data_IF_165236659155
#
_entry.id   IF_165236659155
#
_cell.length_a   1.000
_cell.length_b   1.000
_cell.length_c   1.000
_cell.angle_alpha   90.00
_cell.angle_beta   90.00
_cell.angle_gamma   90.00
#
_symmetry.space_group_name_H-M   'P 1'
#
loop_
_entity.id
_entity.type
_entity.pdbx_description
1 polymer ?
#
# COMPACT_ATOMS: atom_id res chain seq x y z
N UNK A 1 14.29 18.53 -7.50
CA UNK A 1 13.96 17.53 -6.48
C UNK A 1 12.97 18.41 -5.30
N UNK A 2 11.42 17.81 -5.92
CA UNK A 2 10.42 18.35 -4.66
C UNK A 2 10.28 17.38 -3.69
N UNK A 3 10.61 18.08 -2.54
CA UNK A 3 10.85 18.11 -0.84
C UNK A 3 9.68 18.98 -0.84
N UNK A 4 8.32 18.02 -0.19
CA UNK A 4 7.43 18.68 0.87
C UNK A 4 8.09 18.81 1.80
N UNK A 5 7.95 19.65 2.69
CA UNK A 5 8.70 20.13 3.79
C UNK A 5 8.48 20.00 4.98
N UNK A 6 7.51 19.16 5.18
CA UNK A 6 7.40 18.14 5.89
C UNK A 6 7.31 16.59 6.52
N UNK A 7 7.71 15.85 5.03
CA UNK A 7 7.97 14.39 4.45
C UNK A 7 9.27 14.45 3.61
N UNK A 8 10.24 13.88 4.21
CA UNK A 8 11.27 13.03 3.41
C UNK A 8 10.20 12.51 2.77
N UNK A 9 10.52 12.68 1.69
CA UNK A 9 10.05 11.83 0.35
C UNK A 9 10.69 11.57 -1.15
N UNK A 10 11.13 10.51 -1.52
CA UNK A 10 11.67 10.86 -2.69
C UNK A 10 10.81 10.79 -3.73
N UNK A 11 11.10 11.19 -5.12
CA UNK A 11 10.27 11.63 -6.15
C UNK A 11 10.35 9.86 -6.56
N UNK A 12 9.67 8.99 -6.07
CA UNK A 12 9.09 7.77 -6.83
C UNK A 12 7.49 7.35 -6.25
N UNK A 13 6.66 6.85 -6.94
CA UNK A 13 5.54 6.55 -7.21
C UNK A 13 5.26 6.00 -5.86
N UNK A 14 6.05 4.84 -5.30
CA UNK A 14 5.78 4.16 -3.93
C UNK A 14 5.74 4.64 -2.80
N UNK A 15 7.18 5.50 -2.57
CA UNK A 15 7.38 6.93 -1.63
C UNK A 15 6.43 7.45 -1.49
N UNK A 16 5.94 8.37 -2.19
CA UNK A 16 4.67 8.99 -2.03
C UNK A 16 3.42 8.47 -1.38
N UNK A 17 2.93 7.26 -2.21
CA UNK A 17 2.01 6.57 -1.57
C UNK A 17 2.33 6.29 -0.86
N UNK A 18 3.27 5.94 -0.02
CA UNK A 18 3.24 5.25 1.44
C UNK A 18 3.64 6.83 2.45
N UNK A 19 3.92 7.75 2.02
CA UNK A 19 4.11 9.00 2.76
C UNK A 19 2.34 9.74 3.15
N UNK A 20 1.65 9.37 1.67
CA UNK A 20 0.37 9.32 2.05
C UNK A 20 -0.39 8.70 3.01
N UNK A 21 0.06 7.46 2.56
CA UNK A 21 -1.09 6.24 3.72
C UNK A 21 -0.61 6.50 4.50
N UNK A 22 0.96 7.26 5.05
CA UNK A 22 1.28 7.49 6.68
C UNK A 22 0.98 8.26 7.25
N UNK A 23 0.46 9.86 6.58
CA UNK A 23 -0.12 11.18 6.42
C UNK A 23 -1.52 10.80 7.23
N UNK A 24 -2.30 9.85 6.46
CA UNK A 24 -4.03 9.27 6.86
C UNK A 24 -3.79 8.51 7.93
N UNK A 25 -2.61 7.79 8.08
CA UNK A 25 -2.44 6.74 9.26
C UNK A 25 -2.37 7.72 10.87
N UNK A 26 -1.84 9.27 10.81
CA UNK A 26 -1.41 10.07 11.52
C UNK A 26 -3.18 10.81 11.85
N UNK A 27 -3.53 11.44 11.23
CA UNK A 27 -5.34 11.58 11.23
C UNK A 27 -5.51 10.34 11.99
N UNK A 28 -5.84 9.16 11.36
CA UNK A 28 -6.89 8.18 12.10
C UNK A 28 -6.53 8.02 13.76
N UNK A 29 -4.85 7.74 14.37
CA UNK A 29 -4.41 7.62 15.52
C UNK A 29 -5.27 8.77 16.30
N UNK A 30 -5.02 10.21 15.63
CA UNK A 30 -5.27 11.43 16.28
C UNK A 30 -7.30 11.40 16.46
N UNK A 31 -7.73 10.76 15.50
CA UNK A 31 -9.13 10.90 15.36
C UNK A 31 -9.90 10.38 17.27
N UNK A 32 -11.03 10.64 17.35
CA UNK A 32 -11.63 10.25 18.23
C UNK A 32 -13.10 9.04 18.05
N UNK A 33 -12.39 8.24 16.90
CA UNK A 33 -13.62 7.60 16.63
C UNK A 33 -12.99 6.21 17.34
N UNK A 34 -13.86 5.54 18.48
CA UNK A 34 -13.87 4.27 19.06
C UNK A 34 -13.58 3.04 18.49
N UNK A 35 -14.11 3.02 16.82
CA UNK A 35 -13.67 1.85 16.66
C UNK A 35 -12.44 1.78 16.03
N UNK A 36 -11.69 2.82 15.76
CA UNK A 36 -9.94 2.89 15.77
C UNK A 36 -9.53 2.89 16.63
N UNK A 37 -9.46 4.01 17.71
CA UNK A 37 -8.55 3.73 18.74
C UNK A 37 -8.94 2.21 19.53
N UNK A 38 -9.85 1.47 18.96
CA UNK A 38 -9.90 0.39 19.53
C UNK A 38 -8.90 -1.03 19.16
N UNK A 39 -8.68 -0.66 17.83
CA UNK A 39 -7.78 -1.40 16.71
C UNK A 39 -6.20 -0.73 17.26
N UNK A 40 -5.85 0.02 17.65
CA UNK A 40 -4.47 0.78 17.99
C UNK A 40 -4.30 0.75 19.19
N UNK A 41 -5.24 0.24 19.92
CA UNK A 41 -4.74 0.51 21.49
C UNK A 41 -3.70 -0.41 22.06
N UNK A 42 -3.94 -1.77 21.73
CA UNK A 42 -3.11 -2.80 22.12
C UNK A 42 -2.56 -3.61 21.07
N UNK A 43 -1.74 -2.70 20.22
CA UNK A 43 -0.51 -2.85 19.27
C UNK A 43 0.70 -1.87 19.80
N UNK A 44 1.37 -2.52 19.96
CA UNK A 44 3.28 -2.30 19.36
C UNK A 44 3.71 -2.66 18.78
N UNK A 45 3.65 -2.40 17.49
CA UNK A 45 4.20 -3.06 15.95
C UNK A 45 4.97 -1.66 15.39
N UNK A 46 6.35 -1.96 14.33
CA UNK A 46 6.77 -1.54 13.54
C UNK A 46 6.51 -2.28 12.11
N UNK A 47 5.69 -1.61 11.15
CA UNK A 47 5.46 -1.94 10.38
C UNK A 47 6.35 -1.58 9.09
N UNK A 48 7.47 -1.95 8.22
CA UNK A 48 8.26 -1.65 7.08
C UNK A 48 7.49 -1.82 5.38
N UNK A 49 7.16 -0.76 4.79
CA UNK A 49 7.35 -1.20 3.29
C UNK A 49 8.03 -0.59 2.37
N UNK A 50 8.38 -1.48 1.53
CA UNK A 50 9.63 -0.73 0.33
C UNK A 50 10.12 -1.70 -0.79
N UNK A 51 10.81 -1.07 -1.25
CA UNK A 51 11.30 -1.97 -2.23
C UNK A 51 12.66 -1.50 -2.09
N UNK A 52 13.49 -2.79 -2.05
CA UNK A 52 15.10 -2.99 -2.04
C UNK A 52 15.53 -2.71 -3.50
N UNK A 53 15.26 -2.71 -4.30
CA UNK A 53 15.10 -2.72 -5.82
C UNK A 53 15.35 -1.20 -6.15
N UNK A 54 14.74 -0.63 -5.83
CA UNK A 54 14.31 1.08 -5.85
C UNK A 54 14.87 1.79 -4.88
N UNK A 55 15.67 0.97 -4.00
CA UNK A 55 16.30 2.05 -2.74
C UNK A 55 14.63 2.87 -2.11
N UNK A 56 13.84 2.28 -1.92
CA UNK A 56 12.81 2.64 -1.02
C UNK A 56 12.52 2.25 0.12
N UNK A 57 12.10 2.80 1.27
CA UNK A 57 11.57 2.13 2.68
C UNK A 57 11.23 3.26 3.08
N UNK A 58 10.23 2.87 4.12
CA UNK A 58 9.13 3.68 4.78
C UNK A 58 8.80 2.77 5.61
N UNK A 59 8.62 2.79 6.85
CA UNK A 59 8.29 2.53 8.29
C UNK A 59 7.52 3.15 9.14
N UNK A 60 6.56 1.77 10.09
CA UNK A 60 5.25 3.00 10.64
C UNK A 60 5.35 1.94 12.00
N UNK A 61 5.48 3.21 13.01
CA UNK A 61 5.18 2.84 14.20
C UNK A 61 4.23 2.78 14.98
N UNK A 62 3.51 1.86 15.33
CA UNK A 62 2.41 2.31 16.43
C UNK A 62 2.53 1.50 17.83
N UNK A 63 2.21 2.36 18.50
CA UNK A 63 2.78 2.31 19.97
C UNK A 63 1.53 2.62 21.12
N UNK A 64 0.60 1.16 21.49
CA UNK A 64 -0.44 1.67 22.30
C UNK A 64 -1.46 2.85 21.53
N UNK A 65 -2.20 3.10 20.61
CA UNK A 65 -2.82 4.35 19.90
C UNK A 65 -2.06 5.20 19.65
N UNK A 66 -0.97 5.65 19.48
CA UNK A 66 -0.15 6.21 19.42
C UNK A 66 0.89 5.69 17.94
N UNK A 67 0.66 6.78 16.73
CA UNK A 67 1.88 6.43 15.37
C UNK A 67 2.30 7.65 15.12
N UNK A 68 3.62 7.09 14.67
CA UNK A 68 4.44 7.72 13.78
C UNK A 68 5.10 7.35 12.29
N UNK A 69 5.46 7.82 11.57
CA UNK A 69 6.53 7.65 10.43
C UNK A 69 7.60 8.08 10.11
N UNK A 70 8.43 7.27 9.43
CA UNK A 70 10.00 7.99 8.94
C UNK A 70 10.23 7.23 7.60
N UNK A 71 11.05 8.24 6.94
CA UNK A 71 11.23 7.22 5.55
C UNK A 71 12.62 6.87 6.03
N UNK A 72 13.32 5.86 5.38
CA UNK A 72 14.44 4.93 5.28
C UNK A 72 13.72 2.98 6.06
N UNK A 73 14.48 2.65 6.51
CA UNK A 73 14.38 1.01 6.96
C UNK A 73 14.14 0.94 8.43
N UNK A 74 13.69 0.46 9.26
CA UNK A 74 13.29 -0.01 10.61
C UNK A 74 15.02 -0.85 11.02
N UNK A 75 15.05 -0.69 11.96
CA UNK A 75 16.23 -1.48 12.30
C UNK A 75 15.44 -3.45 12.89
N UNK A 76 14.44 -3.41 13.36
CA UNK A 76 14.00 -4.49 13.80
C UNK A 76 12.63 -4.25 13.41
N UNK A 77 11.84 -4.02 12.30
CA UNK A 77 10.36 -4.31 11.85
C UNK A 77 10.11 -5.50 12.54
N UNK A 78 8.51 -5.39 12.93
CA UNK A 78 7.39 -6.67 13.17
C UNK A 78 6.94 -7.43 12.33
N UNK A 79 6.83 -6.60 11.10
CA UNK A 79 6.50 -7.02 9.31
C UNK A 79 6.80 -5.88 8.45
N UNK A 80 7.89 -6.76 7.48
CA UNK A 80 8.51 -6.41 6.53
C UNK A 80 7.58 -6.61 5.12
N UNK A 81 7.42 -5.42 4.37
CA UNK A 81 6.88 -6.14 2.82
C UNK A 81 7.66 -5.83 2.06
N UNK A 82 8.52 -6.47 1.22
CA UNK A 82 9.43 -6.08 0.03
C UNK A 82 8.80 -6.24 -1.05
N UNK A 83 8.68 -5.11 -2.02
CA UNK A 83 8.54 -5.14 -3.17
C UNK A 83 9.23 -5.58 -4.37
N UNK A 84 8.83 -6.05 -5.37
CA UNK A 84 10.04 -7.19 -6.27
C UNK A 84 10.54 -5.00 -6.60
N UNK A 85 9.62 -4.25 -7.09
CA UNK A 85 9.79 -3.21 -7.71
C UNK A 85 9.02 -2.33 -7.34
N UNK A 86 8.66 -0.59 -7.58
CA UNK A 86 8.12 0.27 -7.07
C UNK A 86 6.86 -0.15 -7.49
N UNK A 87 6.51 -0.25 -8.81
CA UNK A 87 5.24 -0.28 -9.45
C UNK A 87 4.26 -1.25 -9.28
N UNK A 88 5.04 -2.46 -8.78
CA UNK A 88 4.65 -3.73 -8.20
C UNK A 88 3.79 -3.18 -6.98
N UNK A 89 4.70 -2.87 -5.83
CA UNK A 89 4.18 -2.05 -4.75
C UNK A 89 3.14 -0.95 -5.15
N UNK A 90 2.94 -0.25 -5.73
CA UNK A 90 1.80 1.21 -6.24
C UNK A 90 0.76 -0.33 -6.30
N UNK A 91 0.80 -0.94 -6.92
CA UNK A 91 -0.54 -1.68 -7.86
C UNK A 91 -1.07 -2.76 -6.68
N UNK A 92 -0.22 -3.48 -5.67
CA UNK A 92 -0.77 -3.99 -5.22
C UNK A 92 -1.43 -3.42 -3.86
N UNK A 93 -1.00 -2.36 -3.21
CA UNK A 93 -1.45 -1.56 -2.44
C UNK A 93 -2.48 -0.42 -2.81
N UNK A 94 -3.14 -0.37 -3.91
CA UNK A 94 -3.92 0.43 -4.62
C UNK A 94 -4.95 -0.75 -5.09
N UNK A 95 -4.65 -1.88 -5.32
CA UNK A 95 -5.82 -2.34 -5.35
C UNK A 95 -6.81 -3.43 -4.47
N UNK A 96 -6.03 -3.47 -3.53
CA UNK A 96 -6.61 -3.87 -2.12
C UNK A 96 -7.04 -5.20 -2.46
N UNK A 97 -6.85 -6.22 -2.73
CA UNK A 97 -7.33 -7.34 -3.25
C UNK A 97 -6.14 -8.26 -2.36
N UNK A 98 -6.87 -9.12 -1.08
CA UNK A 98 -5.96 -9.88 -1.07
C UNK A 98 -5.64 -10.89 -1.77
N UNK A 99 -6.14 -11.57 -2.96
CA UNK A 99 -6.02 -12.62 -3.71
C UNK A 99 -4.54 -12.36 -4.84
N UNK A 100 -4.97 -10.86 -4.84
CA UNK A 100 -3.63 -10.24 -5.95
C UNK A 100 -2.29 -10.01 -4.83
N UNK A 101 -2.12 -9.92 -3.38
CA UNK A 101 -1.23 -9.94 -2.83
C UNK A 101 -0.68 -11.37 -2.48
N UNK A 102 -1.60 -12.62 -2.27
CA UNK A 102 -0.97 -13.63 -2.16
C UNK A 102 -0.68 -14.33 -3.14
N UNK A 103 -0.86 -14.18 -4.56
CA UNK A 103 -0.31 -14.39 -5.95
C UNK A 103 1.34 -13.86 -5.86
N UNK A 104 1.49 -12.53 -5.48
CA UNK A 104 2.34 -11.81 -5.81
C UNK A 104 3.42 -12.49 -4.82
N UNK A 105 2.76 -12.89 -3.58
CA UNK A 105 3.98 -13.71 -2.80
C UNK A 105 4.55 -14.99 -3.65
N UNK A 106 3.50 -15.84 -3.88
CA UNK A 106 3.44 -17.17 -4.56
C UNK A 106 4.46 -16.77 -5.95
N UNK A 107 4.31 -15.83 -6.34
CA UNK A 107 5.14 -15.60 -7.53
C UNK A 107 6.62 -14.86 -7.27
N UNK A 108 6.85 -14.78 -6.19
CA UNK A 108 7.94 -14.07 -5.68
C UNK A 108 8.19 -12.44 -6.04
N UNK A 109 7.43 -12.12 -5.93
CA UNK A 109 7.35 -10.29 -6.67
C UNK A 109 6.99 -9.44 -5.46
N UNK A 110 6.91 -10.25 -4.28
CA UNK A 110 6.71 -9.82 -3.18
C UNK A 110 7.24 -10.25 -2.38
N UNK A 111 8.01 -10.10 -1.27
CA UNK A 111 9.04 -10.52 0.01
C UNK A 111 8.03 -9.94 1.08
N UNK A 112 8.27 -11.18 2.18
CA UNK A 112 7.59 -10.96 3.41
C UNK A 112 8.01 -11.52 4.71
N UNK A 113 8.95 -10.20 5.68
CA UNK A 113 9.32 -11.22 6.69
C UNK A 113 8.71 -10.76 7.92
N UNK A 114 8.60 -11.64 9.14
CA UNK A 114 8.48 -11.41 10.55
C UNK A 114 6.62 -12.05 10.66
N UNK A 115 6.24 -11.14 11.36
CA UNK A 115 4.30 -11.86 11.74
C UNK A 115 3.33 -11.58 10.63
N UNK A 116 3.53 -12.39 10.16
CA UNK A 116 2.38 -12.30 8.92
C UNK A 116 0.85 -12.17 9.66
N UNK A 117 0.49 -12.43 10.88
CA UNK A 117 -0.76 -12.03 11.43
C UNK A 117 -0.72 -10.43 11.67
N UNK A 118 -0.02 -9.88 11.22
CA UNK A 118 -0.38 -8.10 11.35
C UNK A 118 -0.88 -8.06 10.13
N UNK A 119 -0.93 -8.79 8.64
CA UNK A 119 -1.30 -8.09 7.75
C UNK A 119 -3.05 -8.27 7.93
N UNK A 120 -3.54 -8.87 8.67
CA UNK A 120 -4.92 -8.98 8.71
C UNK A 120 -5.35 -8.11 9.68
N UNK A 121 -4.37 -7.74 10.69
CA UNK A 121 -4.59 -6.43 11.75
C UNK A 121 -4.41 -5.42 10.85
N UNK A 122 -3.78 -5.03 9.76
CA UNK A 122 -3.30 -3.94 9.07
C UNK A 122 -4.69 -3.77 7.91
N UNK A 123 -4.99 -4.74 7.67
CA UNK A 123 -5.89 -4.91 6.87
C UNK A 123 -7.64 -4.56 7.67
N UNK A 124 -7.76 -4.05 8.52
CA UNK A 124 -8.75 -3.76 9.56
C UNK A 124 -8.88 -2.29 9.68
N UNK A 125 -7.31 -1.92 9.73
CA UNK A 125 -6.92 -0.68 9.77
C UNK A 125 -7.16 0.30 8.44
N UNK A 126 -6.91 -0.61 7.42
CA UNK A 126 -6.97 -0.13 6.19
C UNK A 126 -7.63 0.20 5.40
N UNK A 127 -8.85 -0.66 6.09
CA UNK A 127 -10.58 -0.17 5.89
C UNK A 127 -11.44 1.23 6.03
N UNK A 128 -10.10 2.07 6.73
CA UNK A 128 -10.28 3.85 7.50
C UNK A 128 -9.42 4.52 6.69
N UNK A 129 -8.18 4.03 5.74
CA UNK A 129 -7.45 4.20 5.41
C UNK A 129 -8.09 5.60 3.97
N UNK A 130 -9.00 4.50 3.67
CA UNK A 130 -9.38 4.73 1.98
C UNK A 130 -10.88 5.69 2.81
N UNK A 131 -10.75 6.85 1.99
CA UNK A 131 -12.04 8.28 2.73
C UNK A 131 -13.34 7.44 2.76
N UNK A 132 -14.42 7.35 3.27
CA UNK A 132 -15.71 6.63 2.75
C UNK A 132 -15.97 8.27 1.93
N UNK A 133 -16.97 7.41 0.81
CA UNK A 133 -17.06 8.26 -0.18
C UNK A 133 -17.74 9.60 0.64
N UNK A 134 -17.93 10.44 0.20
CA UNK A 134 -18.65 11.55 0.84
C UNK A 134 -20.19 11.41 0.35
N UNK A 135 -21.33 11.31 0.99
CA UNK A 135 -22.65 11.47 0.51
C UNK A 135 -22.60 11.76 -0.35
N UNK A 136 -22.75 13.22 -0.36
CA UNK A 136 -22.55 14.17 -1.75
C UNK A 136 -21.85 13.39 -2.81
N UNK A 137 -20.80 12.69 -2.50
CA UNK A 137 -20.51 11.99 -4.32
C UNK A 137 -20.71 10.73 -4.55
N UNK A 138 -21.46 10.07 -3.62
CA UNK A 138 -21.86 9.13 -3.68
C UNK A 138 -23.07 8.52 -4.71
N UNK A 139 -23.88 9.98 -5.25
CA UNK A 139 -24.59 9.49 -6.58
C UNK A 139 -23.81 9.66 -8.05
N UNK A 140 -23.03 10.40 -7.86
CA UNK A 140 -22.23 10.94 -8.96
C UNK A 140 -21.34 9.73 -9.18
N UNK A 141 -20.84 8.67 -8.32
CA UNK A 141 -19.86 7.65 -8.36
C UNK A 141 -20.94 6.23 -8.69
N UNK A 142 -21.73 6.14 -8.11
CA UNK A 142 -23.37 5.53 -8.79
C UNK A 142 -23.12 5.88 -10.23
N UNK A 143 -23.47 7.02 -10.57
CA UNK A 143 -23.36 7.86 -12.32
C UNK A 143 -22.49 7.32 -13.07
N UNK A 144 -21.06 6.95 -12.07
CA UNK A 144 -20.32 6.54 -12.99
C UNK A 144 -19.31 5.07 -12.83
N UNK A 145 -20.40 4.73 -11.83
CA UNK A 145 -20.35 2.88 -12.05
C UNK A 145 -20.29 1.78 -13.30
N UNK A 146 -21.77 2.39 -14.03
CA UNK A 146 -21.29 1.46 -15.13
C UNK A 146 -20.33 2.09 -16.70
N UNK A 147 -19.51 3.17 -16.12
CA UNK A 147 -18.77 3.74 -17.02
C UNK A 147 -17.85 2.47 -16.61
N UNK A 148 -17.00 2.81 -15.58
CA UNK A 148 -16.47 1.82 -15.02
C UNK A 148 -16.20 0.44 -15.04
N UNK A 149 -17.35 0.09 -14.70
CA UNK A 149 -17.81 -1.43 -15.19
C UNK A 149 -17.35 -1.96 -17.20
N UNK A 150 -17.78 -0.64 -18.10
CA UNK A 150 -17.69 -0.54 -18.99
C UNK A 150 -15.96 -0.66 -19.33
N UNK A 151 -15.50 -0.05 -18.43
CA UNK A 151 -13.60 0.22 -18.62
C UNK A 151 -12.89 -1.00 -18.24
N UNK A 152 -13.52 -1.65 -17.18
CA UNK A 152 -12.90 -2.53 -16.81
C UNK A 152 -12.29 -3.57 -17.73
N UNK A 153 -12.88 -4.58 -18.67
CA UNK A 153 -12.04 -5.24 -19.98
C UNK A 153 -11.42 -4.79 -20.73
N UNK A 154 -10.97 -3.42 -20.90
CA UNK A 154 -10.30 -2.25 -21.03
C UNK A 154 -8.56 -2.72 -20.22
N UNK A 155 -9.44 -2.26 -18.78
CA UNK A 155 -8.46 -2.22 -17.61
C UNK A 155 -7.20 -3.99 -17.69
N UNK A 156 -8.21 -4.91 -17.97
CA UNK A 156 -7.54 -6.24 -17.96
C UNK A 156 -6.93 -6.08 -19.04
N UNK A 157 -7.61 -5.96 -20.00
CA UNK A 157 -6.26 -6.39 -21.85
C UNK A 157 -5.35 -5.48 -21.32
N UNK A 158 -4.96 -4.13 -21.03
CA UNK A 158 -4.14 -3.33 -20.64
C UNK A 158 -3.19 -4.11 -19.55
N UNK A 159 -3.67 -4.69 -18.70
CA UNK A 159 -2.85 -5.73 -17.70
C UNK A 159 -2.22 -6.70 -18.79
N UNK A 160 -2.90 -7.16 -19.31
CA UNK A 160 -2.63 -8.44 -19.84
C UNK A 160 -1.47 -8.26 -21.03
N UNK A 161 -1.75 -6.90 -21.39
CA UNK A 161 -1.02 -6.82 -22.55
C UNK A 161 0.82 -6.54 -21.81
N UNK A 162 0.82 -5.53 -21.04
CA UNK A 162 1.54 -5.73 -19.72
C UNK A 162 2.20 -6.34 -19.21
N UNK A 163 2.03 -7.70 -18.86
CA UNK A 163 2.47 -8.47 -18.63
C UNK A 163 2.74 -9.67 -19.91
N UNK A 164 2.68 -9.85 -20.91
CA UNK A 164 2.86 -10.08 -22.11
C UNK A 164 3.89 -9.52 -22.49
N UNK A 165 4.12 -8.16 -22.45
CA UNK A 165 5.30 -7.52 -23.10
C UNK A 165 6.67 -7.47 -21.49
N UNK A 166 6.15 -7.62 -20.46
CA UNK A 166 7.34 -8.13 -19.51
C UNK A 166 7.32 -9.59 -19.67
N UNK A 167 6.94 -10.60 -20.33
CA UNK A 167 7.26 -12.12 -20.16
C UNK A 167 8.20 -12.29 -21.48
N UNK A 168 7.64 -11.23 -23.15
CA UNK A 168 8.58 -11.25 -23.63
C UNK A 168 10.45 -10.48 -23.83
N UNK A 169 10.19 -9.41 -22.51
CA UNK A 169 11.21 -8.85 -22.43
C UNK A 169 12.57 -9.60 -21.71
N UNK A 170 11.53 -10.39 -20.73
CA UNK A 170 12.23 -11.51 -20.03
C UNK A 170 12.76 -12.56 -20.71
N UNK A 171 12.02 -13.30 -21.82
CA UNK A 171 12.53 -14.04 -22.65
C UNK A 171 13.76 -13.62 -23.74
N UNK A 172 14.12 -12.40 -23.80
CA UNK A 172 14.79 -12.15 -24.78
C UNK A 172 16.39 -11.71 -24.10
N UNK A 173 15.92 -11.38 -22.93
CA UNK A 173 17.53 -11.20 -22.04
C UNK A 173 17.92 -12.64 -21.43
N UNK A 174 17.35 -13.24 -21.83
CA UNK A 174 18.35 -15.24 -21.08
C UNK A 174 18.77 -15.69 -22.00
N UNK A 175 18.67 -15.35 -23.32
CA UNK A 175 19.56 -15.47 -24.67
C UNK A 175 20.74 -14.60 -24.93
#
# INVERSE_FOLDING_TARGET
>A
MFSLPALNVKSNPLDVLLAAVGYRLSMLAKSDDPNIQQILQDRQVTIELGSEADDIARYYVFDNGSFKQHSGKADEPSLRIDFKDSMTGVKLLTGGDVAAFMTAIQDKNLKMEGDYSLLMWFNQLAKHIVPAVPEELKPLLEKARPLAEKARPLAEKAQGLASQVFSMAKQKLSK
#
